data_IF_000935320452
#
_entry.id   IF_000935320452
#
_cell.length_a   1.000
_cell.length_b   1.000
_cell.length_c   1.000
_cell.angle_alpha   90.00
_cell.angle_beta   90.00
_cell.angle_gamma   90.00
#
_symmetry.space_group_name_H-M   'P 1'
#
loop_
_entity.id
_entity.type
_entity.pdbx_description
1 polymer ?
#
# COMPACT_ATOMS: atom_id res chain seq x y z
N UNK A 1 4.64 8.76 3.89
CA UNK A 1 4.23 7.22 4.10
C UNK A 1 2.01 8.01 3.60
N UNK A 2 1.94 8.08 3.70
CA UNK A 2 0.44 8.24 3.61
C UNK A 2 0.06 8.84 2.42
N UNK A 3 0.98 9.89 1.31
CA UNK A 3 0.85 10.27 -0.58
C UNK A 3 1.51 8.75 -0.85
N UNK A 4 2.28 7.88 -0.18
CA UNK A 4 2.86 6.80 -1.33
C UNK A 4 2.18 5.73 -0.68
N UNK A 5 1.13 5.36 0.07
CA UNK A 5 -0.13 4.61 0.39
C UNK A 5 -0.97 4.78 -0.46
N UNK A 6 -1.25 6.06 -0.52
CA UNK A 6 -2.59 6.39 -1.19
C UNK A 6 -2.19 6.27 -2.88
N UNK A 7 -0.75 6.56 -3.81
CA UNK A 7 -0.68 6.46 -4.78
C UNK A 7 -0.69 4.84 -5.38
N UNK A 8 0.03 3.92 -4.39
CA UNK A 8 -0.24 2.52 -4.74
C UNK A 8 -1.92 2.09 -4.90
N UNK A 9 -2.65 2.81 -3.64
CA UNK A 9 -4.25 1.93 -3.78
C UNK A 9 -5.03 2.58 -4.87
N UNK A 10 -4.70 3.91 -5.31
CA UNK A 10 -5.65 4.60 -6.35
C UNK A 10 -4.86 4.65 -7.47
N UNK A 11 -3.50 5.07 -7.81
CA UNK A 11 -2.88 5.98 -9.13
C UNK A 11 -2.15 4.10 -9.68
N UNK A 12 -1.64 3.23 -8.80
CA UNK A 12 -1.68 1.44 -9.43
C UNK A 12 -2.37 0.57 -9.31
N UNK A 13 -3.43 0.46 -8.57
CA UNK A 13 -4.17 -0.86 -7.89
C UNK A 13 -5.41 -0.07 -8.50
N UNK A 14 -5.53 1.17 -8.83
CA UNK A 14 -6.78 1.37 -9.59
C UNK A 14 -8.19 1.58 -8.57
N UNK A 15 -7.90 1.75 -7.02
CA UNK A 15 -9.18 1.64 -6.36
C UNK A 15 -9.37 3.59 -6.05
N UNK A 16 -10.85 3.83 -6.07
CA UNK A 16 -11.48 5.10 -6.47
C UNK A 16 -11.25 6.07 -4.82
N UNK A 17 -11.35 5.52 -3.67
CA UNK A 17 -11.28 5.79 -2.67
C UNK A 17 -12.96 6.23 -2.68
N UNK A 18 -13.21 4.80 -3.06
CA UNK A 18 -15.22 4.93 -2.55
C UNK A 18 -15.56 4.05 -2.38
N UNK A 19 -16.36 3.56 -1.43
CA UNK A 19 -16.57 2.03 -0.88
C UNK A 19 -17.11 1.07 -2.17
N UNK A 20 -18.05 1.88 -2.50
CA UNK A 20 -18.65 1.02 -3.77
C UNK A 20 -17.96 0.39 -4.99
N UNK A 21 -17.55 1.31 -5.25
CA UNK A 21 -16.42 1.14 -6.70
C UNK A 21 -15.64 0.00 -5.97
N UNK A 22 -14.91 0.74 -5.14
CA UNK A 22 -13.57 -0.36 -4.38
C UNK A 22 -13.85 -1.47 -3.95
N UNK A 23 -15.33 -2.06 -3.46
CA UNK A 23 -15.72 -3.33 -3.16
C UNK A 23 -16.05 -4.28 -4.59
N UNK A 24 -16.31 -3.64 -6.05
CA UNK A 24 -16.87 -4.16 -7.07
C UNK A 24 -15.17 -4.23 -7.94
N UNK A 25 -14.12 -3.29 -7.49
CA UNK A 25 -12.95 -2.96 -8.16
C UNK A 25 -12.58 -4.62 -8.23
N UNK A 26 -11.99 -4.79 -9.50
CA UNK A 26 -11.45 -6.58 -10.12
C UNK A 26 -10.09 -6.09 -10.39
N UNK A 27 -9.56 -4.66 -10.63
CA UNK A 27 -8.38 -4.30 -11.28
C UNK A 27 -7.06 -4.64 -10.59
N UNK A 28 -7.78 -4.82 -8.63
CA UNK A 28 -6.26 -5.89 -7.93
C UNK A 28 -5.44 -6.88 -8.81
N UNK A 29 -6.14 -7.72 -9.60
CA UNK A 29 -5.79 -9.06 -10.29
C UNK A 29 -4.30 -8.63 -11.46
N UNK A 30 -5.33 -7.43 -12.32
CA UNK A 30 -4.45 -6.50 -13.12
C UNK A 30 -3.14 -5.87 -12.85
N UNK A 31 -3.23 -5.45 -11.74
CA UNK A 31 -2.53 -4.68 -10.99
C UNK A 31 -1.16 -5.60 -10.54
N UNK A 32 -1.05 -6.94 -10.23
CA UNK A 32 -0.05 -8.00 -9.80
C UNK A 32 0.48 -8.59 -11.43
N UNK A 33 -0.23 -8.49 -12.17
CA UNK A 33 -0.34 -9.40 -13.84
C UNK A 33 0.22 -8.81 -14.94
N UNK A 34 0.09 -6.96 -15.13
CA UNK A 34 -0.71 -6.47 -16.44
C UNK A 34 0.49 -5.08 -16.47
N UNK A 35 0.85 -4.67 -15.03
CA UNK A 35 1.24 -2.97 -14.91
C UNK A 35 2.78 -3.17 -15.72
N UNK A 36 2.85 -1.96 -16.23
CA UNK A 36 4.04 -1.55 -17.15
C UNK A 36 4.99 -1.27 -15.89
N UNK A 37 6.29 -2.11 -16.26
CA UNK A 37 7.80 -1.79 -15.32
C UNK A 37 7.82 -0.30 -14.64
N UNK A 38 6.81 0.71 -15.79
CA UNK A 38 7.50 1.92 -15.27
C UNK A 38 6.55 2.27 -14.25
N UNK A 39 5.61 1.81 -14.10
CA UNK A 39 4.28 2.35 -13.18
C UNK A 39 4.77 1.79 -11.74
N UNK A 40 4.51 0.42 -11.74
CA UNK A 40 5.41 -0.53 -10.75
C UNK A 40 6.28 0.32 -10.17
N UNK A 41 7.74 0.82 -11.40
CA UNK A 41 9.05 1.63 -10.76
C UNK A 41 8.51 2.85 -9.84
N UNK A 42 7.36 3.16 -10.30
CA UNK A 42 6.87 4.58 -9.49
C UNK A 42 6.31 4.19 -8.07
N UNK A 43 5.48 3.16 -7.90
CA UNK A 43 5.05 2.76 -6.74
C UNK A 43 6.34 2.66 -5.97
N UNK A 44 6.81 1.12 -6.56
CA UNK A 44 8.15 1.20 -5.49
C UNK A 44 8.77 2.41 -4.89
N UNK A 45 9.16 3.35 -6.31
CA UNK A 45 10.13 4.33 -5.51
C UNK A 45 9.32 5.04 -4.43
N UNK A 46 8.65 5.26 -4.52
CA UNK A 46 7.30 6.16 -3.18
C UNK A 46 7.58 5.09 -1.62
N UNK A 47 7.53 3.83 -1.89
CA UNK A 47 7.53 3.13 -0.89
C UNK A 47 8.89 3.09 -0.40
N UNK A 48 9.54 2.90 -1.24
CA UNK A 48 11.05 2.82 -0.97
C UNK A 48 11.31 3.96 -0.20
N UNK A 49 11.01 5.36 -0.51
CA UNK A 49 11.32 6.83 -0.30
C UNK A 49 10.57 6.35 1.17
N UNK A 50 9.77 6.32 1.72
CA UNK A 50 9.19 5.68 2.89
C UNK A 50 9.99 5.21 3.83
N UNK A 51 10.43 4.15 3.48
CA UNK A 51 10.81 3.26 4.37
C UNK A 51 12.15 3.45 4.62
N UNK A 52 12.90 4.31 3.72
CA UNK A 52 13.87 5.18 4.27
C UNK A 52 13.84 6.26 5.13
N UNK A 53 12.70 6.91 4.72
CA UNK A 53 12.06 8.50 5.45
C UNK A 53 11.85 7.70 7.06
N UNK A 54 11.42 6.61 7.09
CA UNK A 54 10.93 5.64 8.03
C UNK A 54 12.66 4.80 9.33
N UNK A 55 13.52 4.93 8.51
CA UNK A 55 14.41 4.08 8.81
C UNK A 55 14.03 2.39 8.61
N UNK A 56 13.40 2.31 7.85
CA UNK A 56 13.20 0.68 7.85
C UNK A 56 14.38 0.00 6.90
N UNK A 57 14.66 0.73 6.08
CA UNK A 57 15.93 0.87 4.91
C UNK A 57 17.01 2.01 5.02
N UNK A 58 18.14 1.48 4.75
CA UNK A 58 19.10 2.55 4.38
C UNK A 58 19.17 3.11 3.29
N UNK A 59 19.39 4.27 2.89
CA UNK A 59 19.68 4.93 1.51
C UNK A 59 20.25 4.37 0.11
N UNK A 60 21.67 3.92 0.68
CA UNK A 60 21.94 2.92 -0.14
C UNK A 60 21.94 1.53 -0.48
N UNK A 61 21.01 0.79 0.60
CA UNK A 61 20.51 -0.16 0.57
C UNK A 61 19.01 -0.24 -0.42
N UNK A 62 19.02 -0.50 -1.68
CA UNK A 62 17.60 -0.63 -2.54
C UNK A 62 17.52 -2.11 -2.33
N UNK A 63 16.94 -3.04 -1.61
CA UNK A 63 16.10 -4.34 -1.93
C UNK A 63 14.54 -4.09 -2.57
N UNK A 64 15.04 -4.11 -4.08
CA UNK A 64 13.86 -4.50 -4.58
C UNK A 64 13.00 -5.41 -4.25
N UNK A 65 12.93 -6.84 -3.70
CA UNK A 65 11.96 -7.18 -3.90
C UNK A 65 11.30 -7.22 -2.39
N UNK A 66 11.95 -6.80 -1.63
CA UNK A 66 11.10 -6.38 0.07
C UNK A 66 10.35 -5.10 -0.63
N UNK A 67 10.53 -4.15 -1.35
CA UNK A 67 9.69 -3.23 -1.63
C UNK A 67 8.62 -3.49 -2.24
N UNK A 68 8.71 -4.64 -3.64
CA UNK A 68 8.20 -5.16 -4.49
C UNK A 68 7.07 -6.01 -3.11
N UNK A 69 7.36 -7.07 -2.35
CA UNK A 69 6.65 -7.69 -1.16
C UNK A 69 5.54 -6.21 -0.34
N UNK A 70 5.88 -5.44 -0.19
CA UNK A 70 5.51 -4.23 0.34
C UNK A 70 4.21 -3.84 -0.23
N UNK A 71 4.63 -3.38 -1.13
CA UNK A 71 3.28 -3.37 -2.38
C UNK A 71 2.44 -4.11 -2.68
N UNK A 72 2.66 -5.01 -2.79
CA UNK A 72 1.66 -6.24 -2.85
C UNK A 72 1.03 -6.56 -1.66
N UNK A 73 1.59 -6.68 -0.59
CA UNK A 73 0.83 -6.68 0.67
C UNK A 73 0.34 -5.68 1.44
N UNK A 74 -0.12 -4.13 1.07
CA UNK A 74 -0.67 -3.18 0.97
C UNK A 74 -1.53 -3.27 0.35
N UNK A 75 -1.61 -3.73 -1.03
CA UNK A 75 -2.56 -4.06 -1.92
C UNK A 75 -3.88 -5.09 -1.29
N UNK A 76 -3.39 -5.92 -0.93
CA UNK A 76 -4.14 -7.54 -0.48
C UNK A 76 -4.79 -7.13 0.77
N UNK A 77 -4.04 -6.26 1.80
CA UNK A 77 -4.51 -5.67 2.87
C UNK A 77 -5.16 -5.07 2.79
N UNK A 78 -5.55 -4.40 1.79
CA UNK A 78 -6.89 -3.35 1.42
C UNK A 78 -7.99 -4.00 1.04
N UNK A 79 -7.80 -4.79 0.14
CA UNK A 79 -8.71 -5.60 -0.48
C UNK A 79 -9.26 -6.76 0.62
N UNK A 80 -8.63 -7.65 1.39
CA UNK A 80 -9.10 -8.10 2.39
C UNK A 80 -9.80 -7.05 3.35
N UNK A 81 -9.20 -5.97 4.04
CA UNK A 81 -9.97 -5.13 4.39
C UNK A 81 -11.70 -4.70 3.98
N UNK A 82 -11.50 -4.61 2.90
CA UNK A 82 -12.83 -3.92 2.04
C UNK A 82 -13.66 -4.83 2.25
N UNK A 83 -13.57 -6.47 2.51
CA UNK A 83 -14.17 -7.75 1.95
C UNK A 83 -14.71 -8.10 3.90
N UNK A 84 -13.60 -7.41 4.48
CA UNK A 84 -14.25 -7.94 5.97
C UNK A 84 -15.01 -6.73 6.80
N UNK A 85 -14.64 -5.51 6.12
CA UNK A 85 -15.61 -4.51 7.19
C UNK A 85 -14.86 -3.10 7.53
N UNK A 86 -14.02 -2.80 6.26
CA UNK A 86 -13.71 -1.31 6.05
C UNK A 86 -14.91 -0.47 5.25
N UNK A 87 -15.67 -0.41 6.11
CA UNK A 87 -16.80 0.10 5.28
C UNK A 87 -17.19 1.91 5.40
N UNK A 88 -15.67 2.81 5.98
CA UNK A 88 -15.32 4.51 5.67
C UNK A 88 -16.00 4.99 4.27
N UNK A 89 -16.66 5.54 3.73
CA UNK A 89 -17.26 6.00 2.67
C UNK A 89 -15.92 6.69 1.93
N UNK A 90 -14.53 6.61 2.75
CA UNK A 90 -13.42 6.89 2.19
C UNK A 90 -12.31 5.82 2.22
N UNK A 91 -12.37 4.74 1.91
CA UNK A 91 -12.12 3.42 2.38
C UNK A 91 -10.26 3.87 2.15
N UNK A 92 -10.46 3.78 1.19
CA UNK A 92 -8.44 3.73 1.16
C UNK A 92 -7.76 5.30 1.87
N UNK A 93 -8.60 6.09 2.21
CA UNK A 93 -8.06 7.07 3.18
C UNK A 93 -7.85 6.35 4.52
N UNK A 94 -8.99 5.92 4.59
CA UNK A 94 -9.10 5.45 6.27
C UNK A 94 -7.75 4.13 6.58
N UNK A 95 -7.88 3.29 5.36
CA UNK A 95 -6.67 2.07 5.15
C UNK A 95 -5.45 2.59 5.33
N UNK A 96 -4.84 3.96 4.56
CA UNK A 96 -3.54 4.18 4.40
C UNK A 96 -3.71 5.15 5.87
N UNK A 97 -4.65 5.91 6.31
CA UNK A 97 -4.21 6.25 7.97
C UNK A 97 -4.24 4.97 8.70
N UNK A 98 -4.81 3.80 9.00
CA UNK A 98 -3.95 2.55 9.44
C UNK A 98 -2.90 2.37 9.40
N UNK A 99 -2.22 2.10 7.75
CA UNK A 99 -1.16 1.28 7.45
C UNK A 99 -0.05 3.06 8.14
N UNK A 100 -0.28 4.09 8.01
CA UNK A 100 0.61 4.87 8.46
C UNK A 100 0.70 5.65 10.25
N UNK A 101 -0.55 5.20 10.37
CA UNK A 101 -0.90 6.03 11.63
C UNK A 101 -0.59 6.93 12.13
N UNK A 102 -0.37 7.61 13.55
CA UNK A 102 -0.71 9.41 13.76
C UNK A 102 0.90 9.06 14.06
N UNK A 103 1.93 8.62 14.05
CA UNK A 103 2.91 8.55 14.29
C UNK A 103 4.16 7.79 13.61
N UNK A 104 5.32 8.47 13.68
CA UNK A 104 6.36 7.77 12.73
C UNK A 104 6.88 6.23 13.37
N UNK A 105 6.64 5.83 14.27
CA UNK A 105 7.20 4.52 15.09
C UNK A 105 5.84 3.48 14.79
N UNK A 106 4.22 4.28 14.83
CA UNK A 106 3.53 3.09 14.30
C UNK A 106 3.79 3.21 12.98
N UNK A 107 3.89 3.86 12.34
CA UNK A 107 3.78 3.61 10.68
C UNK A 107 4.81 2.81 10.44
N UNK A 108 6.28 2.95 10.73
CA UNK A 108 7.16 2.11 11.00
C UNK A 108 7.14 0.61 11.03
N UNK A 109 6.28 0.61 11.99
CA UNK A 109 6.50 -0.62 13.02
C UNK A 109 5.03 -1.24 11.49
N UNK A 110 4.25 -1.18 11.13
CA UNK A 110 2.91 -1.45 10.16
C UNK A 110 3.53 -1.75 8.73
N UNK A 111 4.39 -0.63 8.45
CA UNK A 111 5.24 -1.06 7.21
C UNK A 111 6.46 -2.00 7.40
N UNK A 112 6.87 -2.49 7.88
CA UNK A 112 7.91 -3.12 8.71
C UNK A 112 6.55 -4.58 8.43
N UNK A 113 5.54 -4.78 9.12
CA UNK A 113 5.10 -5.81 8.87
C UNK A 113 4.22 -6.12 7.57
N UNK A 114 4.29 -5.00 6.85
CA UNK A 114 3.86 -5.60 5.18
C UNK A 114 4.78 -6.26 4.71
N UNK A 115 5.96 -6.44 4.93
CA UNK A 115 7.12 -7.34 4.36
C UNK A 115 7.03 -8.68 4.38
N UNK A 116 6.23 -9.35 5.50
CA UNK A 116 5.99 -10.64 5.42
C UNK A 116 4.58 -10.63 5.45
N UNK A 117 3.24 -10.01 5.85
CA UNK A 117 2.14 -10.17 5.78
C UNK A 117 1.10 -9.22 5.25
N UNK A 118 -0.16 -9.26 4.78
CA UNK A 118 -0.73 -8.20 4.60
C UNK A 118 -1.28 -7.34 5.74
N UNK A 119 -1.57 -6.23 5.94
CA UNK A 119 -2.28 -5.55 7.03
C UNK A 119 -3.84 -5.57 7.19
N UNK A 120 -4.48 -6.48 7.51
CA UNK A 120 -6.33 -5.98 7.75
C UNK A 120 -6.43 -5.63 8.62
N UNK A 121 -7.90 -4.82 8.21
CA UNK A 121 -8.59 -4.02 8.84
C UNK A 121 -9.80 -4.50 9.66
#
# INVERSE_FOLDING_TARGET
CMDACKYVLKDYAGFQNNLELDKENESFAEALTSESDAIMGRAAMKIRNTCVNLGIIESDNYDHELIVKIVINLVKGYKASLLQNLTNPQPVTTYCGIVCGNNANTGKSNINSLQNNPLVY
#
